data_IF_947050037083
#
_entry.id   IF_947050037083
#
_cell.length_a   1.000
_cell.length_b   1.000
_cell.length_c   1.000
_cell.angle_alpha   90.00
_cell.angle_beta   90.00
_cell.angle_gamma   90.00
#
_symmetry.space_group_name_H-M   'P 1'
#
loop_
_entity.id
_entity.type
_entity.pdbx_description
1 polymer ?
#
# COMPACT_ATOMS: atom_id res chain seq x y z
N UNK A 1 -27.61 9.67 1.68
CA UNK A 1 -27.18 8.11 1.05
C UNK A 1 -27.01 8.51 -0.32
N UNK A 2 -25.39 7.98 -0.89
CA UNK A 2 -24.85 7.25 -0.02
C UNK A 2 -23.49 7.74 -0.46
N UNK A 3 -22.60 7.71 0.21
CA UNK A 3 -21.32 7.29 0.28
C UNK A 3 -20.36 7.19 -1.72
N UNK A 4 -19.61 8.05 -1.57
CA UNK A 4 -18.96 8.24 -3.03
C UNK A 4 -17.67 8.98 -2.95
N UNK A 5 -17.58 10.13 -2.75
CA UNK A 5 -16.65 11.49 -2.79
C UNK A 5 -15.51 10.60 -2.30
N UNK A 6 -14.99 9.48 -1.97
CA UNK A 6 -13.93 9.16 -1.54
C UNK A 6 -12.78 9.26 -2.71
N UNK A 7 -12.08 9.86 -2.83
CA UNK A 7 -10.57 9.99 -3.31
C UNK A 7 -10.40 8.98 -4.85
N UNK A 8 -10.99 9.68 -5.63
CA UNK A 8 -10.81 9.29 -6.91
C UNK A 8 -9.84 9.43 -7.69
N UNK A 9 -8.48 8.93 -6.57
CA UNK A 9 -7.11 8.89 -7.19
C UNK A 9 -7.01 7.69 -8.32
N UNK A 10 -6.43 7.93 -9.63
CA UNK A 10 -5.90 6.83 -9.83
C UNK A 10 -4.65 6.49 -9.68
N UNK A 11 -4.92 5.23 -9.13
CA UNK A 11 -3.32 4.81 -8.62
C UNK A 11 -2.90 3.80 -10.07
N UNK A 12 -1.88 4.28 -10.60
CA UNK A 12 -1.39 3.24 -12.09
C UNK A 12 -0.42 3.05 -11.36
N UNK A 13 -0.61 1.32 -11.81
CA UNK A 13 0.51 0.74 -11.82
C UNK A 13 1.40 0.59 -13.26
N UNK A 14 2.04 2.05 -13.22
CA UNK A 14 2.82 1.88 -14.15
C UNK A 14 4.16 0.87 -14.56
N UNK A 15 5.02 0.26 -13.83
CA UNK A 15 5.57 -0.82 -13.46
C UNK A 15 5.34 -2.10 -12.42
N UNK A 16 5.00 -2.84 -12.37
CA UNK A 16 4.39 -4.02 -11.19
C UNK A 16 4.85 -3.65 -9.90
N UNK A 17 5.89 -2.89 -9.45
CA UNK A 17 6.64 -2.39 -8.59
C UNK A 17 6.80 -1.11 -8.26
N UNK A 18 5.63 0.38 -8.57
CA UNK A 18 6.22 1.33 -8.80
C UNK A 18 4.79 1.71 -8.36
N UNK A 19 4.04 2.52 -7.51
CA UNK A 19 2.96 3.18 -7.13
C UNK A 19 3.27 4.74 -7.19
N UNK A 20 2.12 5.12 -8.05
CA UNK A 20 1.47 6.13 -8.45
C UNK A 20 0.65 7.12 -8.20
N UNK A 21 0.85 7.87 -7.87
CA UNK A 21 -0.46 8.89 -7.40
C UNK A 21 -0.75 10.27 -8.18
N UNK A 22 -1.79 10.26 -8.70
CA UNK A 22 -2.41 11.56 -9.62
C UNK A 22 -3.16 12.06 -8.91
N UNK A 23 -3.50 13.36 -8.15
CA UNK A 23 -4.25 13.71 -7.30
C UNK A 23 -5.26 14.50 -8.80
N UNK A 24 -6.93 14.55 -8.55
CA UNK A 24 -7.59 14.62 -9.14
C UNK A 24 -7.64 15.79 -10.00
N UNK A 25 -7.00 16.87 -9.38
CA UNK A 25 -7.17 18.19 -10.01
C UNK A 25 -6.23 18.31 -11.38
N UNK A 26 -5.55 17.75 -11.95
CA UNK A 26 -4.84 17.54 -12.86
C UNK A 26 -5.21 15.94 -13.72
N UNK A 27 -5.81 16.15 -14.48
CA UNK A 27 -6.35 14.85 -15.30
C UNK A 27 -5.61 14.03 -16.13
N UNK A 28 -3.81 14.33 -15.96
CA UNK A 28 -2.88 14.17 -16.90
C UNK A 28 -1.70 13.33 -16.31
N UNK A 29 -1.39 12.28 -17.00
CA UNK A 29 -0.11 11.70 -15.95
C UNK A 29 1.25 12.25 -15.89
N UNK A 30 1.37 13.13 -16.26
CA UNK A 30 2.60 14.63 -16.36
C UNK A 30 3.06 14.71 -15.07
N UNK A 31 1.89 14.91 -14.17
CA UNK A 31 2.12 15.37 -12.39
C UNK A 31 1.98 13.92 -11.63
N UNK A 32 1.96 12.76 -12.01
CA UNK A 32 2.03 11.89 -10.89
C UNK A 32 3.33 11.87 -10.35
N UNK A 33 3.15 11.75 -8.99
CA UNK A 33 4.53 11.14 -8.36
C UNK A 33 4.62 9.98 -7.52
N UNK A 34 5.67 9.71 -7.56
CA UNK A 34 6.20 8.29 -7.05
C UNK A 34 5.90 8.46 -5.78
N UNK A 35 4.77 7.40 -5.42
CA UNK A 35 4.68 7.17 -3.55
C UNK A 35 5.74 5.93 -3.25
N UNK A 36 6.06 5.27 -4.04
CA UNK A 36 6.84 4.08 -3.50
C UNK A 36 7.28 3.49 -4.64
N UNK A 37 7.89 2.54 -4.47
CA UNK A 37 8.81 1.62 -5.74
C UNK A 37 9.41 0.61 -4.53
N UNK A 38 9.44 -0.94 -5.07
CA UNK A 38 10.52 -1.78 -4.10
C UNK A 38 11.69 -1.83 -4.77
N UNK A 39 12.52 -1.86 -3.70
CA UNK A 39 13.81 -2.24 -4.30
C UNK A 39 14.10 -3.50 -4.89
N UNK A 40 13.92 -4.17 -4.82
CA UNK A 40 14.10 -5.42 -5.67
C UNK A 40 13.79 -5.41 -6.55
N UNK A 41 12.71 -4.71 -7.22
CA UNK A 41 11.98 -4.19 -8.18
C UNK A 41 10.41 -5.60 -8.42
N UNK A 42 10.41 -6.29 -7.31
CA UNK A 42 9.63 -7.26 -6.99
C UNK A 42 7.45 -6.72 -7.09
N UNK A 43 7.11 -7.62 -7.51
CA UNK A 43 5.49 -6.63 -8.32
C UNK A 43 5.02 -6.77 -6.92
N UNK A 44 4.31 -5.84 -6.81
CA UNK A 44 3.13 -5.24 -5.60
C UNK A 44 1.90 -6.08 -5.80
N UNK A 45 1.66 -6.90 -5.16
CA UNK A 45 0.05 -8.04 -4.51
C UNK A 45 -0.93 -6.60 -4.03
N UNK A 46 -0.84 -6.17 -3.39
CA UNK A 46 -2.49 -5.83 -2.90
C UNK A 46 -2.07 -4.07 -2.67
N UNK A 47 -3.22 -3.20 -2.60
CA UNK A 47 -3.11 -2.41 -2.13
C UNK A 47 -4.72 -1.69 -1.42
N UNK A 48 -4.39 -1.10 -0.02
CA UNK A 48 -5.45 -1.04 0.33
C UNK A 48 -5.87 0.78 0.76
N UNK A 49 -6.23 1.14 0.83
CA UNK A 49 -6.44 3.04 1.60
C UNK A 49 -7.13 2.56 2.88
N UNK A 50 -6.74 3.35 4.21
CA UNK A 50 -7.43 3.02 5.36
C UNK A 50 -8.47 4.16 5.45
N UNK A 51 -9.39 3.23 5.80
CA UNK A 51 -10.57 4.19 6.12
C UNK A 51 -10.86 4.98 7.22
N UNK A 52 -10.03 5.49 7.98
CA UNK A 52 -10.01 6.39 9.11
C UNK A 52 -9.47 7.54 8.76
N UNK A 53 -8.44 7.31 8.02
CA UNK A 53 -6.94 8.50 7.19
C UNK A 53 -7.07 8.39 6.31
N UNK A 54 -7.65 8.65 5.45
CA UNK A 54 -7.21 8.61 3.66
C UNK A 54 -5.98 9.24 3.35
N UNK A 55 -4.91 9.57 3.94
CA UNK A 55 -3.79 10.35 3.71
C UNK A 55 -2.93 8.76 3.59
N UNK A 56 -2.94 7.84 4.50
CA UNK A 56 -2.89 6.49 4.68
C UNK A 56 -3.18 5.44 3.65
N UNK A 57 -2.00 4.60 3.14
CA UNK A 57 -2.44 3.13 2.28
C UNK A 57 -1.39 2.40 2.43
N UNK A 58 -2.05 1.12 2.82
CA UNK A 58 -0.89 0.06 2.77
C UNK A 58 -0.93 -0.65 1.66
N UNK A 59 0.57 -1.15 1.03
CA UNK A 59 0.80 -2.23 0.18
C UNK A 59 1.89 -3.32 0.65
N UNK A 60 1.10 -4.33 -0.22
CA UNK A 60 2.27 -5.78 0.26
C UNK A 60 2.74 -6.17 -1.01
N UNK A 61 4.37 -6.34 -0.98
CA UNK A 61 4.99 -7.15 -1.82
C UNK A 61 4.73 -8.30 -2.06
N UNK A 62 5.23 -8.77 -3.15
CA UNK A 62 5.46 -9.95 -3.89
C UNK A 62 5.76 -11.51 -2.74
N UNK A 63 6.63 -10.96 -2.10
CA UNK A 63 7.05 -12.08 -1.08
C UNK A 63 6.43 -11.89 0.04
N UNK A 64 5.20 -11.08 0.40
CA UNK A 64 4.09 -11.45 1.65
C UNK A 64 5.04 -11.36 2.52
N UNK A 65 6.08 -10.43 3.00
CA UNK A 65 6.91 -11.10 4.18
C UNK A 65 6.83 -10.19 5.19
N UNK A 66 6.09 -8.25 4.54
CA UNK A 66 5.88 -6.99 4.89
C UNK A 66 4.86 -6.17 4.58
N UNK A 67 3.80 -5.90 5.16
CA UNK A 67 2.82 -4.45 5.00
C UNK A 67 3.86 -2.80 5.15
N UNK A 68 3.53 -2.61 4.18
CA UNK A 68 3.94 -1.04 4.10
C UNK A 68 2.84 -0.02 4.39
N UNK A 69 2.81 0.74 5.29
CA UNK A 69 2.19 1.89 5.02
C UNK A 69 2.93 2.97 4.38
N UNK A 70 2.19 3.66 3.65
CA UNK A 70 2.37 5.24 2.75
C UNK A 70 1.71 6.29 3.27
N UNK A 71 2.11 7.41 3.41
CA UNK A 71 1.85 9.03 3.91
C UNK A 71 1.65 9.41 2.38
N UNK A 72 0.47 9.62 1.54
CA UNK A 72 0.61 10.38 0.68
C UNK A 72 0.63 11.66 0.56
N UNK A 73 0.96 12.22 1.61
CA UNK A 73 0.64 13.78 2.02
C UNK A 73 2.32 14.19 1.51
N UNK A 74 2.88 13.28 1.77
CA UNK A 74 4.94 13.80 1.93
C UNK A 74 5.19 12.45 0.68
N UNK A 75 5.39 13.18 -0.30
CA UNK A 75 6.02 11.27 -1.76
C UNK A 75 6.85 10.96 -1.30
N UNK A 76 7.21 9.83 -1.06
CA UNK A 76 7.85 8.72 -0.64
C UNK A 76 8.30 8.52 0.30
N UNK A 77 7.53 8.26 1.98
CA UNK A 77 7.54 8.16 3.01
C UNK A 77 6.95 7.07 3.35
N UNK A 78 7.34 5.97 3.60
CA UNK A 78 7.12 4.94 4.37
C UNK A 78 6.97 5.38 5.88
N UNK A 79 5.49 5.85 6.44
CA UNK A 79 4.96 6.06 7.62
C UNK A 79 5.59 4.64 8.78
N UNK A 80 5.46 3.40 8.46
CA UNK A 80 5.09 2.19 9.09
C UNK A 80 5.61 1.27 8.26
N UNK A 81 6.18 0.02 8.83
CA UNK A 81 6.48 -1.41 8.43
C UNK A 81 6.12 -2.30 9.25
N UNK A 82 4.85 -3.37 8.75
CA UNK A 82 4.49 -4.48 9.35
C UNK A 82 5.06 -5.46 9.30
N UNK A 83 5.93 -6.24 10.00
CA UNK A 83 6.24 -7.34 9.89
C UNK A 83 5.47 -8.67 9.68
N UNK A 84 5.63 -9.65 8.76
CA UNK A 84 4.48 -10.85 9.40
C UNK A 84 5.14 -11.78 10.11
N UNK A 85 5.19 -11.81 11.37
CA UNK A 85 6.29 -12.99 11.98
C UNK A 85 5.33 -14.03 12.05
N UNK A 86 5.90 -14.78 11.29
CA UNK A 86 5.00 -16.19 11.58
C UNK A 86 4.79 -16.41 12.86
N UNK A 87 3.21 -16.55 13.13
CA UNK A 87 2.70 -17.20 14.39
C UNK A 87 3.34 -18.60 14.65
N UNK A 88 4.02 -18.76 15.64
CA UNK A 88 3.86 -20.16 16.18
C UNK A 88 3.12 -20.57 16.83
N UNK A 89 2.44 -21.51 15.93
CA UNK A 89 0.97 -22.02 16.40
C UNK A 89 1.93 -23.41 17.26
N UNK A 90 2.85 -23.26 18.25
CA UNK A 90 3.14 -24.34 18.44
C UNK A 90 1.60 -25.10 18.86
N UNK A 91 1.41 -25.94 18.05
CA UNK A 91 0.54 -26.59 18.55
C UNK A 91 0.70 -27.84 19.84
N UNK A 92 0.14 -27.39 21.15
CA UNK A 92 -0.09 -28.00 22.16
C UNK A 92 -0.95 -29.17 22.01
N UNK A 93 -0.48 -30.25 21.57
CA UNK A 93 -1.03 -31.33 21.76
C UNK A 93 -0.89 -31.87 22.68
N UNK A 94 -2.03 -31.41 23.53
CA UNK A 94 -2.06 -32.23 24.71
C UNK A 94 -2.54 -33.42 24.26
N UNK A 95 -1.65 -34.56 25.02
CA UNK A 95 -2.29 -36.08 25.14
C UNK A 95 -3.17 -36.14 25.82
N UNK A 96 -4.50 -36.38 25.76
CA UNK A 96 -5.60 -37.03 26.51
C UNK A 96 -6.18 -38.57 25.56
#
# INVERSE_FOLDING_TARGET
>A
MILGTYVSCMIMFSSLCTIRYTPYTSRTLEHSTILYETQDLSPLMKLAWNKLDPNYIATIPCDGSKTYILDIRYGSVVACILSNEPTSYTTHHTPF
#
